data_IF_780098751353
#
_entry.id   IF_780098751353
#
_cell.length_a   1.000
_cell.length_b   1.000
_cell.length_c   1.000
_cell.angle_alpha   90.00
_cell.angle_beta   90.00
_cell.angle_gamma   90.00
#
_symmetry.space_group_name_H-M   'P 1'
#
loop_
_entity.id
_entity.type
_entity.pdbx_description
1 polymer ?
#
# COMPACT_ATOMS: atom_id res chain seq x y z
N UNK A 1 3.70 -13.88 -9.57
CA UNK A 1 3.21 -14.29 -9.84
C UNK A 1 2.22 -14.17 -11.46
N UNK A 2 1.68 -13.00 -11.48
CA UNK A 2 1.21 -12.27 -12.84
C UNK A 2 2.35 -12.14 -13.54
N UNK A 3 3.19 -11.33 -13.33
CA UNK A 3 4.30 -10.60 -14.01
C UNK A 3 4.90 -11.64 -14.78
N UNK A 4 5.07 -13.22 -14.14
CA UNK A 4 5.63 -14.28 -14.44
C UNK A 4 4.66 -14.67 -15.26
N UNK A 5 3.35 -15.05 -15.29
CA UNK A 5 2.47 -15.42 -16.42
C UNK A 5 2.46 -14.47 -17.58
N UNK A 6 2.60 -13.38 -17.86
CA UNK A 6 2.81 -12.37 -18.82
C UNK A 6 4.37 -12.35 -19.61
N UNK A 7 4.84 -12.69 -18.71
CA UNK A 7 6.66 -12.96 -19.33
C UNK A 7 6.57 -14.25 -20.12
N UNK A 8 6.00 -15.34 -19.49
CA UNK A 8 6.01 -16.76 -20.00
C UNK A 8 4.78 -16.91 -20.78
N UNK A 9 4.15 -16.07 -21.47
CA UNK A 9 2.89 -16.05 -22.15
C UNK A 9 2.94 -16.50 -23.48
N UNK A 10 4.43 -16.08 -24.48
CA UNK A 10 4.52 -17.13 -25.38
C UNK A 10 4.54 -18.71 -25.67
N UNK A 11 5.50 -18.88 -24.41
CA UNK A 11 5.63 -20.35 -24.13
C UNK A 11 4.73 -21.62 -23.92
N UNK A 12 3.87 -20.48 -22.58
CA UNK A 12 2.49 -20.82 -22.21
C UNK A 12 1.75 -21.00 -23.31
N UNK A 13 1.38 -20.34 -24.45
CA UNK A 13 0.62 -20.59 -25.18
C UNK A 13 1.14 -21.37 -26.56
N UNK A 14 2.29 -21.98 -26.32
CA UNK A 14 2.93 -22.82 -27.90
C UNK A 14 2.19 -23.89 -26.87
N UNK A 15 2.60 -24.53 -25.49
CA UNK A 15 2.22 -25.63 -24.94
C UNK A 15 0.78 -25.91 -25.08
N UNK A 16 -0.23 -24.68 -24.99
CA UNK A 16 -1.56 -24.85 -24.90
C UNK A 16 -1.85 -25.61 -26.82
N UNK A 17 -1.15 -24.84 -27.74
CA UNK A 17 -1.12 -25.01 -29.04
C UNK A 17 -1.21 -26.60 -29.12
N UNK A 18 0.65 -27.37 -28.35
CA UNK A 18 0.59 -28.06 -29.07
C UNK A 18 -0.44 -29.10 -28.56
N UNK A 19 -1.14 -28.90 -27.61
CA UNK A 19 -2.05 -29.65 -26.94
C UNK A 19 -3.39 -29.65 -27.40
N UNK A 20 -3.43 -29.04 -28.48
CA UNK A 20 -4.94 -28.22 -29.32
C UNK A 20 -5.95 -27.82 -28.13
N UNK A 21 -5.23 -27.41 -26.94
CA UNK A 21 -6.19 -26.56 -25.77
C UNK A 21 -6.63 -25.05 -25.99
N UNK A 22 -7.17 -24.98 -27.16
CA UNK A 22 -7.33 -23.73 -27.69
C UNK A 22 -8.63 -23.21 -27.01
N UNK A 23 -9.52 -23.61 -26.37
CA UNK A 23 -10.02 -23.21 -25.49
C UNK A 23 -9.87 -22.53 -23.98
N UNK A 24 -8.75 -22.59 -24.05
CA UNK A 24 -7.79 -22.11 -22.75
C UNK A 24 -6.96 -20.75 -22.87
N UNK A 25 -6.96 -20.38 -24.03
CA UNK A 25 -5.84 -19.62 -24.65
C UNK A 25 -6.20 -18.36 -23.78
N UNK A 26 -5.02 -17.53 -23.65
CA UNK A 26 -5.96 -16.65 -22.38
C UNK A 26 -6.23 -15.44 -23.78
N UNK A 27 -7.51 -14.51 -23.41
CA UNK A 27 -7.70 -13.65 -24.43
C UNK A 27 -6.61 -12.09 -24.20
N UNK A 28 -6.61 -11.34 -25.32
CA UNK A 28 -6.18 -10.05 -25.01
C UNK A 28 -6.29 -9.21 -24.07
N UNK A 29 -7.85 -9.52 -24.07
CA UNK A 29 -8.69 -8.45 -22.97
C UNK A 29 -8.13 -9.23 -21.47
N UNK A 30 -7.76 -10.67 -21.45
CA UNK A 30 -7.31 -11.00 -20.31
C UNK A 30 -5.73 -10.67 -19.47
N UNK A 31 -4.94 -10.74 -21.10
CA UNK A 31 -3.40 -9.77 -20.53
C UNK A 31 -3.28 -8.63 -20.19
N UNK A 32 -4.29 -7.88 -21.23
CA UNK A 32 -4.76 -6.41 -20.93
C UNK A 32 -4.65 -5.94 -19.04
N UNK A 33 -6.22 -6.91 -18.71
CA UNK A 33 -6.32 -6.83 -17.40
C UNK A 33 -5.24 -7.20 -16.47
N UNK A 34 -4.21 -8.43 -16.72
CA UNK A 34 -3.22 -8.80 -15.42
C UNK A 34 -2.04 -7.78 -15.22
N UNK A 35 -2.08 -7.08 -16.98
CA UNK A 35 -0.70 -5.73 -16.69
C UNK A 35 -1.14 -4.64 -16.10
N UNK A 36 -2.90 -4.38 -16.36
CA UNK A 36 -3.17 -3.44 -15.65
C UNK A 36 -2.77 -3.90 -13.48
N UNK A 37 -3.44 -4.91 -13.22
CA UNK A 37 -3.09 -5.66 -11.88
C UNK A 37 -1.83 -5.17 -11.68
N UNK A 38 -0.82 -5.70 -12.64
CA UNK A 38 0.55 -5.81 -12.31
C UNK A 38 1.07 -4.41 -11.87
N UNK A 39 0.72 -3.53 -12.58
CA UNK A 39 1.26 -1.69 -12.86
C UNK A 39 0.58 -1.36 -11.86
N UNK A 40 -0.81 -1.22 -11.04
CA UNK A 40 -1.66 -1.14 -10.22
C UNK A 40 -0.62 -1.48 -8.59
N UNK A 41 -0.13 -2.72 -8.78
CA UNK A 41 0.60 -3.61 -7.62
C UNK A 41 1.96 -3.17 -7.49
N UNK A 42 2.40 -3.10 -8.56
CA UNK A 42 4.33 -2.73 -8.24
C UNK A 42 4.54 -1.43 -7.27
N UNK A 43 3.79 -0.02 -7.19
CA UNK A 43 4.25 0.37 -6.37
C UNK A 43 4.18 -0.43 -4.89
N UNK A 44 3.07 -0.77 -4.09
CA UNK A 44 3.31 -2.17 -3.20
C UNK A 44 4.58 -2.59 -2.56
N UNK A 45 4.66 -3.71 -4.27
CA UNK A 45 5.55 -4.73 -3.99
C UNK A 45 6.61 -3.57 -3.80
N UNK A 46 7.28 -2.84 -4.57
CA UNK A 46 8.49 -2.05 -4.02
C UNK A 46 8.78 -1.36 -2.27
N UNK A 47 7.37 -0.78 -2.01
CA UNK A 47 7.29 -0.23 -1.10
C UNK A 47 7.39 -1.12 0.48
N UNK A 48 7.03 -2.55 -0.54
CA UNK A 48 7.22 -3.89 0.81
C UNK A 48 8.71 -4.51 0.69
N UNK A 49 9.04 -4.33 -0.21
CA UNK A 49 10.07 -4.40 -0.53
C UNK A 49 11.18 -3.50 0.45
N UNK A 50 11.44 -2.36 0.22
CA UNK A 50 11.85 -1.44 1.23
C UNK A 50 12.18 -1.43 2.53
N UNK A 51 10.33 -1.95 2.70
CA UNK A 51 10.58 -1.30 4.07
C UNK A 51 10.53 -2.91 4.76
N UNK A 52 10.61 -4.41 4.09
CA UNK A 52 11.40 -5.74 4.18
C UNK A 52 12.56 -5.87 4.88
N UNK A 53 13.05 -4.59 3.79
CA UNK A 53 15.01 -4.22 3.57
C UNK A 53 15.52 -3.64 4.43
N UNK A 54 14.92 -2.99 5.26
CA UNK A 54 14.84 -2.40 6.44
C UNK A 54 15.34 -3.03 7.50
N UNK A 55 16.95 -3.26 8.29
CA UNK A 55 16.81 -4.16 9.54
C UNK A 55 16.07 -3.87 10.78
N UNK A 56 15.35 -2.64 10.15
CA UNK A 56 14.51 -2.10 11.72
C UNK A 56 13.61 -1.02 11.11
N UNK A 57 12.28 -1.55 10.63
CA UNK A 57 11.09 -0.70 10.49
C UNK A 57 10.71 0.33 11.31
N UNK A 58 10.75 1.37 11.90
CA UNK A 58 10.58 2.60 12.90
C UNK A 58 9.06 2.78 12.89
N UNK A 59 8.22 2.50 13.94
CA UNK A 59 7.03 2.77 14.26
C UNK A 59 6.43 4.09 14.01
N UNK A 60 7.41 5.57 13.96
CA UNK A 60 7.41 6.88 13.50
C UNK A 60 7.08 6.70 11.71
N UNK A 61 7.66 5.40 11.02
CA UNK A 61 7.57 5.71 9.34
C UNK A 61 6.35 5.45 8.78
N UNK A 62 5.06 4.44 10.16
CA UNK A 62 4.34 3.74 9.57
C UNK A 62 3.16 4.36 9.50
N UNK A 63 3.60 5.68 9.98
CA UNK A 63 1.96 6.62 9.69
C UNK A 63 2.68 7.36 8.11
N UNK A 64 3.45 7.90 7.94
CA UNK A 64 3.96 8.72 6.60
C UNK A 64 3.93 8.01 5.37
N UNK A 65 4.27 6.50 5.70
CA UNK A 65 4.04 5.31 3.98
C UNK A 65 2.75 4.88 4.27
N UNK A 66 1.62 4.84 5.65
CA UNK A 66 0.21 4.59 5.53
C UNK A 66 -0.42 6.01 4.25
N UNK A 67 -0.08 7.07 4.56
CA UNK A 67 -0.42 8.32 3.88
C UNK A 67 0.01 8.58 2.67
N UNK A 68 1.40 7.91 2.13
CA UNK A 68 1.79 7.90 1.32
C UNK A 68 0.69 7.12 0.14
N UNK A 69 0.71 5.73 0.98
CA UNK A 69 -0.09 5.00 0.23
C UNK A 69 -1.82 4.94 -0.19
N UNK A 70 -2.16 5.78 0.81
CA UNK A 70 -3.83 6.15 0.38
C UNK A 70 -3.79 7.63 -0.04
N UNK A 71 -2.80 8.07 0.39
CA UNK A 71 -3.42 9.99 -0.33
C UNK A 71 -2.25 9.74 -2.23
N UNK A 72 -1.57 9.01 -2.30
CA UNK A 72 -0.63 9.13 -3.45
C UNK A 72 -0.74 8.21 -4.39
N UNK A 73 -0.63 7.06 -3.70
CA UNK A 73 -0.44 5.06 -5.01
C UNK A 73 -1.98 4.79 -4.94
N UNK A 74 -2.93 4.89 -3.94
CA UNK A 74 -4.15 4.35 -3.78
C UNK A 74 -4.97 5.66 -4.52
N UNK A 75 -4.69 6.81 -4.99
CA UNK A 75 -6.05 8.09 -5.45
C UNK A 75 -6.35 8.02 -6.87
N UNK A 76 -7.65 7.68 -6.40
CA UNK A 76 -9.02 7.74 -7.85
C UNK A 76 -8.33 8.56 -8.83
N UNK A 77 -8.20 7.83 -10.01
CA UNK A 77 -8.02 8.99 -10.99
C UNK A 77 -9.36 8.27 -12.14
N UNK A 78 -10.13 9.52 -12.31
CA UNK A 78 -11.53 9.52 -13.03
C UNK A 78 -10.95 8.93 -14.75
N UNK A 79 -9.83 8.87 -15.37
CA UNK A 79 -9.08 8.64 -16.74
C UNK A 79 -8.97 7.28 -16.41
N UNK A 80 -8.88 6.25 -15.19
CA UNK A 80 -8.69 4.97 -14.56
C UNK A 80 -9.43 4.06 -15.23
N UNK A 81 -9.50 2.90 -15.82
CA UNK A 81 -10.41 1.57 -15.73
C UNK A 81 -11.23 1.54 -14.71
N UNK A 82 -12.27 0.94 -14.94
CA UNK A 82 -12.78 0.28 -13.54
C UNK A 82 -13.07 -0.23 -12.64
N UNK A 83 -12.22 -1.68 -13.04
CA UNK A 83 -10.86 -2.42 -12.33
C UNK A 83 -10.49 -1.65 -11.24
N UNK A 84 -9.54 -0.74 -11.79
CA UNK A 84 -8.59 0.20 -10.90
C UNK A 84 -9.12 0.76 -10.42
N UNK A 85 -9.82 1.49 -10.65
CA UNK A 85 -10.74 2.21 -9.32
C UNK A 85 -11.64 1.09 -8.36
N UNK A 86 -12.13 0.40 -8.38
CA UNK A 86 -12.92 -0.61 -7.62
C UNK A 86 -11.60 -1.66 -6.87
N UNK A 87 -10.21 -1.58 -7.25
CA UNK A 87 -9.12 -2.12 -6.27
C UNK A 87 -8.33 -1.01 -5.77
N UNK A 88 -8.30 0.10 -5.91
CA UNK A 88 -8.01 1.00 -5.00
C UNK A 88 -8.48 1.18 -4.18
N UNK A 89 -10.49 1.58 -4.63
CA UNK A 89 -11.42 1.75 -2.90
C UNK A 89 -10.87 0.50 -2.02
N UNK A 90 -10.87 -0.77 -2.79
CA UNK A 90 -10.67 -2.14 -2.02
C UNK A 90 -9.71 -2.75 -1.10
N UNK A 91 -8.68 -1.63 -1.91
CA UNK A 91 -7.26 -1.70 -0.70
C UNK A 91 -7.70 -0.82 0.11
N UNK A 92 -7.82 0.56 -0.02
CA UNK A 92 -7.93 2.16 0.76
C UNK A 92 -8.37 1.60 1.78
N UNK A 93 -9.80 0.94 1.36
CA UNK A 93 -10.75 0.30 2.74
C UNK A 93 -10.19 -0.44 3.99
N UNK A 94 -9.55 -1.59 2.93
CA UNK A 94 -8.72 -2.39 3.89
C UNK A 94 -7.74 -1.76 4.94
N UNK A 95 -6.93 -0.80 3.89
CA UNK A 95 -5.63 0.01 4.72
C UNK A 95 -6.22 0.95 6.21
N UNK A 96 -7.21 1.10 5.89
CA UNK A 96 -8.01 2.15 6.71
C UNK A 96 -8.37 2.11 8.13
N UNK A 97 -9.20 0.88 7.72
CA UNK A 97 -9.75 -0.27 8.53
C UNK A 97 -8.72 -1.15 9.39
N UNK A 98 -7.52 -1.23 8.87
CA UNK A 98 -6.75 -2.43 9.01
C UNK A 98 -6.19 -2.18 11.10
N UNK A 99 -6.01 -1.03 11.15
CA UNK A 99 -5.53 -0.42 12.91
C UNK A 99 -6.23 0.07 13.67
N UNK A 100 -6.74 -0.08 14.68
CA UNK A 100 -7.60 0.66 15.90
C UNK A 100 -7.34 1.80 15.95
N UNK A 101 -8.30 2.68 16.53
CA UNK A 101 -7.86 4.18 16.97
C UNK A 101 -6.96 4.46 17.87
N UNK A 102 -6.70 3.57 18.71
CA UNK A 102 -5.29 3.89 19.61
C UNK A 102 -3.95 3.44 18.87
N UNK A 103 -4.14 2.39 18.03
CA UNK A 103 -2.97 2.57 17.95
C UNK A 103 -2.46 3.13 16.37
N UNK A 104 -3.35 4.04 15.70
CA UNK A 104 -2.98 5.29 15.17
C UNK A 104 -2.73 6.36 15.69
N UNK A 105 -3.50 6.10 16.99
CA UNK A 105 -2.52 7.69 17.97
C UNK A 105 -0.86 7.16 18.20
N UNK A 106 -0.96 5.91 18.95
CA UNK A 106 -0.25 5.74 19.09
C UNK A 106 1.47 5.88 17.60
N UNK A 107 1.24 5.40 16.54
CA UNK A 107 1.68 6.13 15.27
C UNK A 107 1.73 7.30 15.10
N UNK A 108 0.59 8.22 15.21
CA UNK A 108 0.93 9.85 15.27
C UNK A 108 1.68 10.47 16.58
N UNK A 109 1.59 9.56 17.13
CA UNK A 109 2.85 10.40 18.47
C UNK A 109 4.29 9.81 18.10
N UNK A 110 4.09 8.44 17.72
CA UNK A 110 5.99 8.13 17.23
C UNK A 110 6.12 9.29 16.37
N UNK A 111 5.53 9.13 15.08
CA UNK A 111 5.91 9.83 13.84
C UNK A 111 5.91 11.51 14.52
N UNK A 112 5.44 12.04 15.53
CA UNK A 112 5.60 13.43 16.15
C UNK A 112 6.78 13.52 16.66
N UNK A 113 7.29 12.43 17.36
CA UNK A 113 8.08 12.66 18.53
C UNK A 113 9.70 12.31 17.37
N UNK A 114 10.10 11.71 16.10
CA UNK A 114 10.62 11.26 15.44
C UNK A 114 10.79 12.98 14.10
N UNK A 115 12.36 13.17 14.44
CA UNK A 115 12.69 14.35 13.87
C UNK A 115 12.62 13.76 12.82
N UNK A 116 12.67 13.27 11.71
CA UNK A 116 12.63 12.90 10.21
C UNK A 116 11.07 13.30 9.93
N UNK A 117 10.09 13.18 10.53
CA UNK A 117 9.06 13.69 9.91
C UNK A 117 8.53 14.59 10.37
N UNK A 118 9.04 15.17 11.41
CA UNK A 118 8.49 16.83 11.85
C UNK A 118 6.90 16.84 12.03
N UNK A 119 6.66 18.60 11.64
CA UNK A 119 4.73 18.44 12.34
C UNK A 119 4.24 17.67 10.56
N UNK A 120 4.47 17.11 9.72
CA UNK A 120 4.40 16.57 8.32
C UNK A 120 2.91 15.84 8.28
N UNK A 121 2.62 15.40 8.86
CA UNK A 121 2.21 13.78 8.90
C UNK A 121 0.75 13.69 10.50
N UNK A 122 0.34 14.91 11.14
CA UNK A 122 -0.58 14.78 11.77
C UNK A 122 -1.78 15.14 11.18
N UNK A 123 -3.24 14.22 11.97
CA UNK A 123 -4.15 13.80 11.56
C UNK A 123 -5.13 14.97 12.51
N UNK A 124 -4.48 15.83 13.62
CA UNK A 124 -5.05 16.77 14.50
C UNK A 124 -3.96 17.78 14.66
N UNK A 125 -4.34 18.69 15.23
CA UNK A 125 -3.76 19.88 15.21
C UNK A 125 -2.20 19.58 16.23
N UNK A 126 -1.17 20.62 15.94
CA UNK A 126 -0.31 19.59 16.71
C UNK A 126 -0.13 20.16 18.27
N UNK A 127 -0.38 20.73 18.76
CA UNK A 127 -1.30 21.44 20.03
C UNK A 127 -2.03 20.29 20.60
N UNK A 128 -2.74 19.63 20.25
CA UNK A 128 -3.60 18.58 20.73
C UNK A 128 -2.29 17.40 20.64
N UNK A 129 -1.81 16.96 19.51
CA UNK A 129 -0.66 16.00 19.32
C UNK A 129 0.51 16.06 20.70
N UNK A 130 1.12 17.60 20.69
CA UNK A 130 1.52 18.14 21.92
C UNK A 130 1.16 17.51 23.48
N UNK A 131 -0.05 18.05 23.37
CA UNK A 131 -0.52 17.52 24.97
C UNK A 131 -1.07 16.18 25.05
N UNK A 132 -1.16 15.11 24.07
CA UNK A 132 -1.12 13.52 24.55
C UNK A 132 0.45 13.17 24.76
N UNK A 133 1.22 13.87 24.01
CA UNK A 133 2.60 13.55 24.44
C UNK A 133 3.38 13.55 25.75
N UNK A 134 2.58 14.48 26.04
CA UNK A 134 3.38 15.52 27.52
C UNK A 134 2.26 14.29 28.21
N UNK A 135 0.79 14.28 28.23
CA UNK A 135 0.10 13.63 29.25
C UNK A 135 0.94 12.10 29.54
N UNK A 136 1.41 11.59 28.15
CA UNK A 136 1.76 9.96 28.68
C UNK A 136 3.02 9.84 29.27
N UNK A 137 4.20 11.15 28.90
CA UNK A 137 5.45 11.34 29.70
C UNK A 137 4.88 11.59 31.05
N UNK A 138 3.64 12.19 31.30
CA UNK A 138 3.46 12.84 32.95
C UNK A 138 3.11 11.50 33.69
N UNK A 139 2.57 10.49 32.53
CA UNK A 139 2.45 8.67 33.40
C UNK A 139 3.36 8.36 33.75
N UNK A 140 4.71 8.01 33.17
CA UNK A 140 6.14 7.80 33.17
C UNK A 140 7.17 8.64 34.68
N UNK A 141 6.89 9.80 34.59
CA UNK A 141 7.49 10.24 36.15
C UNK A 141 6.82 9.44 37.38
N UNK A 142 7.82 9.20 38.32
CA UNK A 142 7.54 7.85 39.36
C UNK A 142 6.88 9.03 40.18
#
# INVERSE_FOLDING_TARGET
MLERFISQQPAVCATLAAERAWHLMPKDTDIIVMEQVCQLLDPLSKFTDALCSETRVTLSAIKPVLDHITGDVLEENEEEPALTKQMKQAMREDLNNRYTEKAKDVMQMACFIDPRFKNNFLDAPVDDVVDRCVQEGLKLTP
#
